data_IF_508592891337
#
_entry.id   IF_508592891337
#
_cell.length_a   1.000
_cell.length_b   1.000
_cell.length_c   1.000
_cell.angle_alpha   90.00
_cell.angle_beta   90.00
_cell.angle_gamma   90.00
#
_symmetry.space_group_name_H-M   'P 1'
#
loop_
_entity.id
_entity.type
_entity.pdbx_description
1 polymer ?
#
# COMPACT_ATOMS: atom_id res chain seq x y z
N UNK A 1 9.93 22.04 74.84
CA UNK A 1 8.41 21.54 74.47
C UNK A 1 7.97 22.09 73.49
N UNK A 2 7.69 22.21 72.07
CA UNK A 2 6.77 22.61 71.14
C UNK A 2 5.58 22.51 71.23
N UNK A 3 4.46 22.79 71.60
CA UNK A 3 2.84 22.54 71.23
C UNK A 3 2.19 22.73 69.77
N UNK A 4 2.10 21.24 69.38
CA UNK A 4 1.46 20.96 68.83
C UNK A 4 0.13 21.94 68.11
N UNK A 5 0.22 22.77 67.06
CA UNK A 5 -0.99 23.11 66.46
C UNK A 5 -1.58 22.53 65.23
N UNK A 6 -2.16 21.66 65.27
CA UNK A 6 -2.59 20.65 63.73
C UNK A 6 -3.25 22.26 63.23
N UNK A 7 -3.04 22.52 61.69
CA UNK A 7 -3.18 23.12 60.99
C UNK A 7 -4.62 22.28 60.23
N UNK A 8 -5.61 23.09 60.55
CA UNK A 8 -6.85 22.23 59.90
C UNK A 8 -6.43 22.77 58.28
N UNK A 9 -6.78 21.60 57.71
CA UNK A 9 -6.70 22.09 55.63
C UNK A 9 -8.24 22.37 55.75
N UNK A 10 -7.96 23.30 55.14
CA UNK A 10 -9.37 24.31 54.78
C UNK A 10 -10.09 23.72 53.60
N UNK A 11 -11.27 23.64 53.83
CA UNK A 11 -12.00 22.18 53.04
C UNK A 11 -12.64 23.28 51.45
N UNK A 12 -11.95 24.53 51.24
CA UNK A 12 -12.06 24.84 49.84
C UNK A 12 -10.89 25.14 49.05
N UNK A 13 -9.84 24.74 49.17
CA UNK A 13 -9.26 24.62 48.53
C UNK A 13 -8.73 23.18 47.72
N UNK A 14 -9.32 22.05 47.73
CA UNK A 14 -9.75 20.99 46.94
C UNK A 14 -10.42 21.42 45.73
N UNK A 15 -11.11 22.28 45.57
CA UNK A 15 -12.06 22.61 44.47
C UNK A 15 -11.57 23.00 43.48
N UNK A 16 -10.22 23.52 43.24
CA UNK A 16 -9.55 23.90 41.95
C UNK A 16 -8.80 23.23 41.17
N UNK A 17 -8.75 21.96 41.34
CA UNK A 17 -7.76 20.99 41.04
C UNK A 17 -8.83 20.09 40.05
N UNK A 18 -9.87 20.17 40.67
CA UNK A 18 -10.78 18.60 40.00
C UNK A 18 -11.64 19.52 38.84
N UNK A 19 -11.47 20.04 38.25
CA UNK A 19 -12.57 20.91 37.02
C UNK A 19 -11.88 21.02 35.69
N UNK A 20 -10.32 20.88 36.15
CA UNK A 20 -9.27 21.09 34.84
C UNK A 20 -8.73 19.44 33.83
N UNK A 21 -9.82 18.75 33.59
CA UNK A 21 -9.92 17.77 32.68
C UNK A 21 -10.18 18.31 31.60
N UNK A 22 -8.63 18.58 31.07
CA UNK A 22 -8.91 18.96 29.62
C UNK A 22 -8.95 18.14 28.64
N UNK A 23 -10.25 17.86 28.13
CA UNK A 23 -10.74 16.62 26.89
C UNK A 23 -9.95 17.33 26.03
N UNK A 24 -9.05 16.38 25.23
CA UNK A 24 -8.40 16.65 24.26
C UNK A 24 -8.92 15.93 23.32
N UNK A 25 -9.65 16.24 22.09
CA UNK A 25 -10.29 15.61 20.91
C UNK A 25 -9.30 15.43 20.03
N UNK A 26 -8.90 14.43 19.35
CA UNK A 26 -7.93 13.67 18.66
C UNK A 26 -8.66 13.20 17.38
N UNK A 27 -8.63 14.01 16.09
CA UNK A 27 -8.96 14.21 14.42
C UNK A 27 -7.85 13.17 14.29
N UNK A 28 -8.65 11.83 13.80
CA UNK A 28 -8.02 11.07 12.70
C UNK A 28 -8.06 11.44 11.65
N UNK A 29 -7.69 12.05 10.47
CA UNK A 29 -8.28 11.98 9.24
C UNK A 29 -7.70 10.82 8.31
N UNK A 30 -8.55 10.33 8.02
CA UNK A 30 -8.31 8.70 6.71
C UNK A 30 -8.46 9.36 5.57
N UNK A 31 -7.13 9.52 4.88
CA UNK A 31 -7.51 9.54 3.68
C UNK A 31 -7.55 7.90 2.91
N UNK A 32 -8.53 7.41 2.42
CA UNK A 32 -8.89 6.57 1.59
C UNK A 32 -8.18 7.02 -0.14
N UNK A 33 -7.13 6.33 -0.53
CA UNK A 33 -7.08 6.66 -2.03
C UNK A 33 -7.92 5.28 -2.85
N UNK A 34 -8.54 4.98 -3.61
CA UNK A 34 -9.29 3.92 -3.99
C UNK A 34 -9.01 4.40 -5.24
N UNK A 35 -7.93 3.24 -6.23
CA UNK A 35 -8.41 3.13 -7.33
C UNK A 35 -8.87 1.79 -7.81
N UNK A 36 -9.87 2.30 -8.68
CA UNK A 36 -10.84 1.12 -9.95
C UNK A 36 -10.14 1.10 -11.03
N UNK A 37 -9.80 -0.21 -10.82
CA UNK A 37 -8.95 -0.84 -12.36
C UNK A 37 -10.96 -1.39 -13.08
N UNK A 38 -11.35 -0.54 -14.02
CA UNK A 38 -12.12 -1.78 -15.18
C UNK A 38 -11.31 -1.87 -16.30
N UNK A 39 -11.13 -3.71 -16.11
CA UNK A 39 -10.67 -4.16 -17.51
C UNK A 39 -11.80 -4.68 -17.93
N UNK A 40 -11.76 -4.53 -19.22
CA UNK A 40 -12.61 -5.49 -20.45
C UNK A 40 -11.52 -6.85 -20.86
N UNK A 41 -12.70 -7.84 -20.11
CA UNK A 41 -12.35 -9.68 -20.54
C UNK A 41 -11.53 -9.27 -21.89
N UNK A 42 -11.79 -8.96 -23.11
CA UNK A 42 -10.96 -8.66 -24.28
C UNK A 42 -10.03 -8.35 -24.36
N UNK A 43 -9.21 -7.65 -23.63
CA UNK A 43 -7.64 -6.80 -23.52
C UNK A 43 -7.10 -8.36 -22.37
N UNK A 44 -7.54 -9.00 -22.40
CA UNK A 44 -6.33 -9.90 -21.70
C UNK A 44 -6.34 -11.40 -22.81
N UNK A 45 -5.09 -11.05 -23.34
CA UNK A 45 -5.07 -12.16 -24.30
C UNK A 45 -4.35 -13.55 -23.98
N UNK A 46 -4.91 -14.84 -24.06
CA UNK A 46 -4.18 -15.83 -23.67
C UNK A 46 -2.98 -16.43 -24.95
N UNK A 47 -2.00 -16.18 -24.40
CA UNK A 47 -0.64 -16.74 -25.22
C UNK A 47 0.62 -17.39 -24.51
N UNK A 48 1.34 -17.94 -25.69
CA UNK A 48 2.60 -18.77 -24.75
C UNK A 48 3.41 -18.08 -23.74
N UNK A 49 3.65 -18.50 -22.86
CA UNK A 49 4.75 -17.81 -22.11
C UNK A 49 6.05 -18.45 -21.74
N UNK A 50 6.95 -18.69 -22.74
CA UNK A 50 8.24 -18.90 -22.39
C UNK A 50 8.62 -19.40 -20.65
N UNK A 51 8.65 -18.04 -20.27
CA UNK A 51 9.26 -18.45 -18.53
C UNK A 51 8.30 -18.77 -17.78
N UNK A 52 7.09 -19.24 -18.53
CA UNK A 52 6.03 -19.96 -17.15
C UNK A 52 5.54 -21.42 -18.17
N UNK A 53 6.34 -21.46 -19.22
CA UNK A 53 6.09 -22.76 -20.20
C UNK A 53 4.61 -23.00 -20.35
N UNK A 54 3.49 -22.35 -20.10
CA UNK A 54 2.21 -22.70 -20.40
C UNK A 54 1.32 -20.87 -21.11
N UNK A 55 0.21 -21.70 -21.58
CA UNK A 55 -0.36 -20.34 -21.86
C UNK A 55 -1.27 -19.46 -20.81
N UNK A 56 -0.96 -18.41 -20.75
CA UNK A 56 -1.40 -17.48 -19.56
C UNK A 56 -1.94 -16.65 -20.06
N UNK A 57 -2.66 -15.56 -19.05
CA UNK A 57 -3.10 -14.08 -19.22
C UNK A 57 -1.54 -13.63 -20.14
N UNK A 58 -1.83 -12.54 -20.68
CA UNK A 58 -1.15 -11.66 -21.22
C UNK A 58 -1.94 -10.28 -21.27
N UNK A 59 -1.07 -9.58 -20.67
CA UNK A 59 -1.66 -7.82 -20.93
C UNK A 59 -0.79 -6.74 -21.44
N UNK A 60 -1.18 -5.69 -21.94
CA UNK A 60 -0.31 -4.67 -22.28
C UNK A 60 0.66 -4.14 -21.02
N UNK A 61 1.51 -3.54 -21.40
CA UNK A 61 2.52 -2.66 -21.00
C UNK A 61 1.39 -1.52 -19.73
N UNK A 62 0.80 -0.94 -20.67
CA UNK A 62 -0.13 -0.27 -20.34
C UNK A 62 -0.62 -0.46 -18.73
N UNK A 63 -1.60 -1.49 -19.37
CA UNK A 63 -2.75 -2.15 -18.29
C UNK A 63 -1.79 -2.79 -17.01
N UNK A 64 -0.19 -3.61 -17.44
CA UNK A 64 0.46 -3.63 -16.44
C UNK A 64 0.62 -2.79 -15.71
N UNK A 65 0.95 -2.04 -15.85
CA UNK A 65 1.30 -0.82 -15.60
C UNK A 65 -0.08 -0.17 -14.28
N UNK A 66 -0.94 -0.22 -14.76
CA UNK A 66 -2.39 -0.27 -14.01
C UNK A 66 -2.38 -0.84 -13.05
N UNK A 67 -2.25 -2.31 -13.39
CA UNK A 67 -2.22 -3.14 -12.46
C UNK A 67 -1.60 -3.17 -11.44
N UNK A 68 0.07 -3.30 -11.20
CA UNK A 68 0.60 -3.25 -10.58
C UNK A 68 0.81 -1.61 -9.90
N UNK A 69 0.15 -0.95 -10.19
CA UNK A 69 0.40 0.56 -9.53
C UNK A 69 1.33 1.33 -9.67
N UNK A 70 2.16 0.90 -11.02
CA UNK A 70 3.47 1.68 -11.24
C UNK A 70 3.35 2.18 -12.51
N UNK A 71 4.27 2.98 -13.11
CA UNK A 71 4.78 3.36 -14.47
C UNK A 71 4.97 2.46 -15.25
N UNK A 72 4.18 2.67 -17.14
CA UNK A 72 4.66 2.12 -17.83
C UNK A 72 6.09 1.88 -17.77
N UNK A 73 7.06 2.93 -17.86
CA UNK A 73 8.40 2.87 -17.51
C UNK A 73 9.14 1.86 -16.71
N UNK A 74 8.59 1.70 -15.37
CA UNK A 74 9.18 0.61 -14.25
C UNK A 74 8.75 -0.79 -15.37
N UNK A 75 7.93 -1.17 -15.69
CA UNK A 75 7.70 -2.24 -16.46
C UNK A 75 8.53 -2.39 -17.38
N UNK A 76 8.83 -1.50 -18.48
CA UNK A 76 9.91 -2.15 -19.64
C UNK A 76 11.07 -1.70 -18.49
N UNK A 77 11.81 -1.72 -17.63
CA UNK A 77 12.79 -1.98 -16.76
C UNK A 77 12.67 -3.27 -16.12
N UNK A 78 11.73 -3.10 -16.02
CA UNK A 78 11.42 -4.61 -15.10
C UNK A 78 11.70 -5.97 -16.30
N UNK A 79 11.03 -5.95 -17.52
CA UNK A 79 11.35 -6.70 -18.64
C UNK A 79 12.64 -6.25 -18.87
N UNK A 80 13.55 -5.40 -19.03
CA UNK A 80 14.86 -5.55 -19.45
C UNK A 80 16.10 -6.35 -18.53
N UNK A 81 15.31 -5.93 -17.24
CA UNK A 81 15.76 -6.86 -16.11
C UNK A 81 15.64 -8.40 -16.40
N UNK A 82 14.91 -8.57 -17.12
CA UNK A 82 13.98 -10.09 -16.72
C UNK A 82 13.23 -10.34 -15.55
N UNK A 83 12.96 -9.55 -14.78
CA UNK A 83 11.93 -9.87 -13.87
C UNK A 83 10.39 -9.97 -14.13
N UNK A 84 10.04 -9.67 -15.10
CA UNK A 84 9.39 -9.63 -16.07
C UNK A 84 9.02 -10.87 -17.26
N UNK A 85 8.19 -11.51 -17.35
CA UNK A 85 8.25 -12.38 -18.98
C UNK A 85 7.41 -11.82 -19.44
N UNK A 86 7.91 -11.47 -21.02
CA UNK A 86 7.02 -10.72 -22.09
C UNK A 86 7.22 -11.57 -23.31
N UNK A 87 6.08 -11.34 -24.58
CA UNK A 87 5.77 -11.65 -26.04
C UNK A 87 6.01 -10.33 -26.31
N UNK A 88 6.86 -10.62 -27.61
CA UNK A 88 5.96 -9.49 -28.76
C UNK A 88 4.83 -9.83 -29.91
N UNK A 89 4.15 -9.04 -30.25
CA UNK A 89 3.11 -9.19 -31.30
C UNK A 89 3.87 -9.18 -32.47
N UNK A 90 3.55 -9.41 -33.40
CA UNK A 90 3.99 -9.39 -35.09
C UNK A 90 3.77 -7.93 -35.70
N UNK A 91 3.46 -7.41 -34.55
CA UNK A 91 3.05 -5.65 -34.94
C UNK A 91 4.00 -4.87 -33.65
N UNK A 92 5.01 -5.37 -32.95
CA UNK A 92 5.86 -4.68 -32.31
C UNK A 92 4.97 -4.32 -30.85
N UNK A 93 3.97 -5.18 -30.18
CA UNK A 93 3.75 -4.94 -29.22
C UNK A 93 3.90 -5.80 -28.17
N UNK A 94 4.39 -5.32 -27.59
CA UNK A 94 4.63 -6.07 -25.72
C UNK A 94 3.53 -6.13 -24.79
N UNK A 95 3.76 -7.54 -24.79
CA UNK A 95 2.54 -8.30 -23.80
C UNK A 95 3.19 -9.02 -22.63
N UNK A 96 3.11 -8.98 -21.27
CA UNK A 96 3.46 -9.13 -20.35
C UNK A 96 2.63 -10.15 -19.12
N UNK A 97 3.42 -11.04 -18.80
CA UNK A 97 2.14 -12.12 -18.76
C UNK A 97 2.27 -11.90 -17.13
N UNK A 98 0.91 -12.23 -16.84
CA UNK A 98 -0.12 -12.17 -15.25
C UNK A 98 0.97 -12.91 -14.19
N UNK A 99 1.54 -14.13 -14.44
CA UNK A 99 1.40 -14.60 -13.40
C UNK A 99 2.92 -14.27 -12.82
N UNK A 100 4.41 -13.65 -13.77
CA UNK A 100 5.46 -13.03 -13.36
C UNK A 100 5.16 -11.56 -12.72
N UNK A 101 4.02 -10.61 -12.95
CA UNK A 101 3.53 -9.86 -13.06
C UNK A 101 3.10 -9.91 -11.50
N UNK A 102 2.05 -10.60 -11.24
CA UNK A 102 1.58 -10.81 -9.86
C UNK A 102 2.78 -11.65 -8.64
N UNK A 103 4.07 -12.40 -9.48
CA UNK A 103 4.84 -12.27 -8.29
C UNK A 103 6.00 -11.29 -8.39
N UNK A 104 5.62 -10.27 -8.94
CA UNK A 104 6.94 -9.31 -8.42
C UNK A 104 6.16 -7.95 -7.75
N UNK A 105 4.52 -8.16 -8.15
CA UNK A 105 3.85 -7.21 -7.20
C UNK A 105 3.54 -7.58 -6.07
N UNK A 106 3.42 -8.47 -5.79
CA UNK A 106 3.68 -9.62 -3.70
C UNK A 106 5.01 -8.77 -3.39
N UNK A 107 6.27 -8.85 -3.90
CA UNK A 107 7.18 -8.53 -3.64
C UNK A 107 7.38 -7.12 -3.45
N UNK A 108 6.70 -6.19 -4.08
CA UNK A 108 6.60 -4.57 -3.71
C UNK A 108 5.82 -4.13 -2.69
N UNK A 109 4.49 -4.98 -2.89
CA UNK A 109 3.93 -4.73 -1.81
C UNK A 109 3.60 -4.81 0.14
N UNK A 110 5.35 -5.98 -0.18
CA UNK A 110 5.87 -5.78 1.51
C UNK A 110 6.52 -4.52 2.18
N UNK A 111 6.12 -3.20 2.54
CA UNK A 111 6.65 -2.86 3.63
C UNK A 111 7.25 -3.59 4.94
N UNK A 112 8.14 -3.77 4.93
CA UNK A 112 8.99 -4.73 6.45
C UNK A 112 7.79 -3.51 7.36
N UNK A 113 6.64 -4.13 8.43
CA UNK A 113 7.01 -3.31 9.62
C UNK A 113 8.06 -2.35 9.92
N UNK A 114 8.23 -1.38 10.34
CA UNK A 114 9.47 -0.42 11.17
C UNK A 114 9.50 -0.99 12.83
N UNK A 115 10.32 -2.10 12.82
CA UNK A 115 10.80 -2.48 13.92
C UNK A 115 11.56 -1.39 14.81
N UNK A 116 10.94 -0.40 15.54
CA UNK A 116 11.10 0.26 17.09
C UNK A 116 9.98 0.37 17.35
#
# INVERSE_FOLDING_TARGET
MYTRQAKTVDRSEESALKLWTIKRRREITVETTQQIVISNPQDVVVAWCQGCADHVGMVTTEQAAVISGVTSRSIYQSVESGELHFTETSEGLLLICVNSLSATDSNRRLPEPPQA
#
